data_IF_702570810366
#
_entry.id   IF_702570810366
#
_cell.length_a   1.000
_cell.length_b   1.000
_cell.length_c   1.000
_cell.angle_alpha   90.00
_cell.angle_beta   90.00
_cell.angle_gamma   90.00
#
_symmetry.space_group_name_H-M   'P 1'
#
loop_
_entity.id
_entity.type
_entity.pdbx_description
1 polymer ?
#
# COMPACT_ATOMS: atom_id res chain seq x y z
N UNK A 1 13.93 -1.49 -3.58
CA UNK A 1 13.62 -1.59 -4.95
C UNK A 1 12.89 0.06 -5.58
N UNK A 2 13.00 0.00 -6.79
CA UNK A 2 12.30 0.99 -7.34
C UNK A 2 11.09 0.83 -7.54
N UNK A 3 10.58 2.14 -7.37
CA UNK A 3 8.65 1.99 -7.35
C UNK A 3 8.33 2.72 -8.70
N UNK A 4 6.86 3.36 -9.73
CA UNK A 4 6.82 4.07 -10.01
C UNK A 4 5.27 4.31 -10.12
N UNK A 5 4.71 5.41 -9.69
CA UNK A 5 3.18 5.90 -9.86
C UNK A 5 2.50 5.70 -10.34
N UNK A 6 1.59 5.37 -10.90
CA UNK A 6 0.55 5.50 -11.86
C UNK A 6 0.00 6.57 -11.20
N UNK A 7 -0.57 7.29 -12.64
CA UNK A 7 -1.29 9.24 -12.25
C UNK A 7 -2.52 8.48 -11.61
N UNK A 8 -3.02 7.09 -11.85
CA UNK A 8 -3.89 6.74 -10.33
C UNK A 8 -3.88 6.96 -9.76
N UNK A 9 -2.32 6.11 -8.85
CA UNK A 9 -2.38 5.97 -7.75
C UNK A 9 -2.21 7.76 -7.16
N UNK A 10 -1.89 8.50 -7.94
CA UNK A 10 -1.56 9.82 -7.29
C UNK A 10 -3.26 10.75 -6.95
N UNK A 11 -3.74 10.04 -7.73
CA UNK A 11 -5.61 10.39 -7.42
C UNK A 11 -5.86 9.83 -6.24
N UNK A 12 -5.32 8.79 -6.39
CA UNK A 12 -6.10 7.82 -5.02
C UNK A 12 -5.43 8.50 -3.69
N UNK A 13 -4.28 8.64 -3.83
CA UNK A 13 -3.36 9.27 -2.59
C UNK A 13 -4.17 10.79 -1.82
N UNK A 14 -4.82 11.85 -3.29
CA UNK A 14 -4.88 12.81 -2.89
C UNK A 14 -6.55 12.70 -2.46
N UNK A 15 -7.60 12.09 -2.92
CA UNK A 15 -8.60 11.80 -2.52
C UNK A 15 -8.56 11.03 -1.06
N UNK A 16 -8.20 10.24 -0.91
CA UNK A 16 -8.39 9.34 0.08
C UNK A 16 -7.34 10.20 1.34
N UNK A 17 -6.62 11.36 1.31
CA UNK A 17 -5.62 12.00 1.99
C UNK A 17 -5.07 10.90 3.01
N UNK A 18 -4.10 10.23 1.82
CA UNK A 18 -2.57 9.42 2.23
C UNK A 18 -1.72 9.97 2.01
N UNK A 19 -0.44 10.77 2.90
CA UNK A 19 0.39 11.16 3.01
C UNK A 19 1.20 10.29 1.67
N UNK A 20 2.18 10.71 0.60
CA UNK A 20 2.82 10.29 0.20
C UNK A 20 3.82 9.47 0.83
N UNK A 21 4.92 10.55 2.04
CA UNK A 21 5.60 9.71 2.86
C UNK A 21 4.99 8.32 3.61
N UNK A 22 3.80 8.12 3.64
CA UNK A 22 3.23 7.29 4.58
C UNK A 22 3.19 6.03 3.27
N UNK A 23 2.76 6.23 2.06
CA UNK A 23 2.70 5.08 1.03
C UNK A 23 4.59 4.92 0.45
N UNK A 24 5.46 5.49 0.49
CA UNK A 24 7.07 5.92 0.50
C UNK A 24 7.15 4.77 1.53
N UNK A 25 7.09 5.15 2.86
CA UNK A 25 7.22 3.97 4.17
C UNK A 25 7.31 2.78 4.11
N UNK A 26 5.17 2.89 3.37
CA UNK A 26 4.80 0.98 3.74
C UNK A 26 5.69 0.11 1.86
N UNK A 27 6.06 1.01 0.74
CA UNK A 27 6.82 0.48 -0.31
C UNK A 27 8.29 0.00 0.28
N UNK A 28 8.95 0.94 0.89
CA UNK A 28 10.35 1.03 1.05
C UNK A 28 10.63 -0.57 3.08
N UNK A 29 9.98 -0.35 3.81
CA UNK A 29 9.68 -1.25 4.46
C UNK A 29 8.15 -1.83 5.10
N UNK A 30 7.45 -2.23 3.99
CA UNK A 30 6.04 -2.81 4.34
C UNK A 30 6.35 -4.04 5.51
N UNK A 31 5.24 -4.08 6.87
CA UNK A 31 5.32 -4.70 7.73
C UNK A 31 5.02 -5.87 6.95
N UNK A 32 4.54 -5.94 6.23
CA UNK A 32 3.70 -7.37 5.08
C UNK A 32 3.66 -7.21 3.73
N UNK A 33 4.68 -8.18 2.98
CA UNK A 33 4.23 -8.24 1.62
C UNK A 33 2.93 -9.43 1.04
N UNK A 34 1.65 -9.49 0.83
CA UNK A 34 0.97 -10.47 0.55
C UNK A 34 0.57 -10.55 -1.09
N UNK A 35 0.58 -12.00 -1.45
CA UNK A 35 0.46 -12.49 -2.82
C UNK A 35 -1.35 -11.87 -2.58
N UNK A 36 -2.12 -11.25 -3.61
CA UNK A 36 -3.27 -10.72 -4.18
C UNK A 36 -3.83 -11.82 -4.82
N UNK A 37 -3.34 -11.56 -6.35
CA UNK A 37 -3.99 -11.86 -7.39
C UNK A 37 -2.65 -12.39 -8.41
N UNK A 38 -2.55 -13.30 -9.15
CA UNK A 38 -1.46 -13.32 -10.56
C UNK A 38 -1.02 -12.17 -10.90
N UNK A 39 0.56 -12.36 -10.51
CA UNK A 39 1.21 -11.15 -10.81
C UNK A 39 1.37 -9.61 -10.10
N UNK A 40 0.60 -9.77 -8.85
CA UNK A 40 0.10 -8.86 -7.60
C UNK A 40 0.37 -9.04 -6.28
N UNK A 41 0.90 -8.07 -5.41
CA UNK A 41 1.32 -8.53 -4.42
C UNK A 41 1.11 -6.89 -3.64
N UNK A 42 0.55 -6.75 -2.23
CA UNK A 42 -0.32 -6.10 -1.29
C UNK A 42 1.17 -5.93 -0.78
N UNK A 43 2.26 -4.64 -0.60
CA UNK A 43 2.39 -4.24 0.73
C UNK A 43 1.72 -3.34 1.33
N UNK A 44 1.73 -3.87 2.68
CA UNK A 44 0.89 -3.23 3.64
C UNK A 44 1.63 -3.21 4.81
N UNK A 45 1.20 -2.62 5.44
CA UNK A 45 1.63 -1.71 6.90
C UNK A 45 0.27 -1.02 7.78
N UNK A 46 0.56 -1.34 8.99
CA UNK A 46 -0.28 -1.09 9.96
C UNK A 46 0.47 0.66 10.25
N UNK A 47 -0.69 1.80 10.17
CA UNK A 47 -0.59 3.12 10.26
C UNK A 47 -1.53 3.43 11.14
N UNK A 48 -0.87 4.38 11.71
CA UNK A 48 -2.07 5.41 12.76
C UNK A 48 -2.21 7.35 11.79
N UNK A 49 -3.26 6.67 11.71
CA UNK A 49 -3.92 7.99 11.05
C UNK A 49 -4.87 9.05 12.26
N UNK A 50 -5.44 10.01 11.67
CA UNK A 50 -6.24 11.08 12.51
C UNK A 50 -7.05 10.34 13.63
N UNK A 51 -5.99 11.00 14.75
CA UNK A 51 -6.51 10.66 16.09
C UNK A 51 -6.02 9.12 16.90
N UNK A 52 -4.91 8.93 16.34
CA UNK A 52 -4.01 7.98 16.70
C UNK A 52 -5.21 6.62 16.55
N UNK A 53 -5.62 6.26 15.55
CA UNK A 53 -6.53 5.45 14.80
C UNK A 53 -5.69 4.45 13.92
N UNK A 54 -5.07 3.80 13.99
CA UNK A 54 -4.95 2.79 13.59
C UNK A 54 -5.47 1.61 12.25
N UNK A 55 -4.77 2.04 11.29
CA UNK A 55 -5.43 1.63 9.44
C UNK A 55 -4.45 0.21 8.99
N UNK A 56 -4.88 -0.33 7.79
CA UNK A 56 -3.69 -1.23 7.23
C UNK A 56 -4.13 0.16 6.20
N UNK A 57 -2.42 0.60 5.13
CA UNK A 57 -2.11 0.94 4.31
C UNK A 57 -2.00 0.11 3.14
N UNK A 58 -2.58 -0.52 2.73
CA UNK A 58 -2.08 -1.15 1.11
C UNK A 58 -2.12 -0.41 -0.03
N UNK A 59 -0.59 -0.50 -0.67
CA UNK A 59 0.04 -0.75 -1.62
C UNK A 59 -0.32 -2.10 -2.58
N UNK A 60 -0.84 -1.61 -3.83
CA UNK A 60 -1.17 -3.02 -5.02
C UNK A 60 0.15 -2.86 -5.94
N UNK A 61 0.82 -3.82 -6.20
CA UNK A 61 2.43 -3.31 -6.72
C UNK A 61 2.65 -4.59 -7.64
N UNK A 62 2.01 -4.38 -9.11
CA UNK A 62 3.03 -5.43 -10.18
C UNK A 62 4.56 -5.08 -9.96
N UNK A 63 4.94 -6.27 -9.85
CA UNK A 63 6.95 -6.32 -10.08
C UNK A 63 7.02 -7.35 -10.80
N UNK A 64 6.41 -7.71 -11.98
CA UNK A 64 7.07 -7.99 -12.80
C UNK A 64 7.10 -7.23 -14.23
N UNK A 65 7.63 -5.77 -13.69
CA UNK A 65 8.08 -5.25 -14.33
C UNK A 65 9.11 -4.24 -13.63
N UNK A 66 10.44 -3.36 -14.28
CA UNK A 66 11.50 -2.50 -13.51
C UNK A 66 11.25 -0.97 -14.41
N UNK A 67 11.18 -0.31 -12.96
CA UNK A 67 10.90 -0.54 -11.99
C UNK A 67 9.19 -1.07 -12.16
N UNK A 68 9.00 -1.47 -10.39
CA UNK A 68 7.64 -1.80 -10.11
C UNK A 68 6.82 -0.86 -10.08
N UNK A 69 5.46 -1.38 -10.65
CA UNK A 69 4.39 -0.39 -10.85
C UNK A 69 3.40 -0.18 -9.75
N UNK A 70 3.49 0.85 -9.04
CA UNK A 70 2.09 0.99 -7.73
C UNK A 70 0.78 1.13 -8.74
N UNK A 71 -0.14 0.12 -8.82
CA UNK A 71 -1.33 0.22 -9.71
C UNK A 71 -2.97 0.71 -8.34
N UNK A 72 -2.36 0.93 -7.16
CA UNK A 72 -3.45 1.42 -6.42
C UNK A 72 -2.65 1.10 -4.80
N UNK A 73 -3.45 2.57 -4.16
CA UNK A 73 -3.17 2.53 -2.52
C UNK A 73 -4.61 3.37 -1.92
N UNK A 74 -4.78 2.34 -0.98
CA UNK A 74 -5.70 2.80 -0.02
C UNK A 74 -5.18 1.88 1.08
N UNK A 75 -6.03 3.10 2.11
CA UNK A 75 -6.64 2.35 3.69
C UNK A 75 -7.38 1.93 3.87
N UNK A 76 -7.62 1.19 4.91
CA UNK A 76 -8.99 0.53 5.28
C UNK A 76 -8.90 0.10 7.01
N UNK A 77 -10.00 0.30 8.02
CA UNK A 77 -9.93 -0.22 9.08
C UNK A 77 -10.11 -1.86 9.14
N UNK A 78 -10.40 -2.47 7.96
CA UNK A 78 -10.84 -3.83 8.08
C UNK A 78 -9.20 -4.40 7.93
N UNK A 79 -8.49 -4.05 9.46
CA UNK A 79 -7.02 -5.05 9.39
C UNK A 79 -7.48 -6.24 9.24
N UNK A 80 -8.24 -6.88 9.87
CA UNK A 80 -8.41 -8.74 10.49
C UNK A 80 -9.03 -9.14 8.93
N UNK A 81 -9.34 -8.34 8.23
CA UNK A 81 -9.50 -9.32 6.57
C UNK A 81 -8.48 -9.60 6.02
N UNK A 82 -7.07 -8.76 6.19
CA UNK A 82 -5.91 -8.40 4.90
C UNK A 82 -5.00 -8.85 5.76
N UNK A 83 -4.74 -8.80 7.03
CA UNK A 83 -3.50 -8.83 7.77
C UNK A 83 -3.86 -10.88 8.12
N UNK A 84 -2.44 -11.04 7.96
CA UNK A 84 -2.09 -12.78 7.82
C UNK A 84 -1.23 -12.38 8.96
N UNK A 85 -1.87 -13.61 10.18
CA UNK A 85 -0.76 -14.04 11.14
C UNK A 85 0.21 -14.98 10.36
N UNK A 86 1.49 -15.09 11.52
CA UNK A 86 2.44 -15.87 10.72
C UNK A 86 2.03 -17.28 11.29
#
# INVERSE_FOLDING_TARGET
>A
MRFRLSKHVEEELRRRRIPREALELVLEVPQQIIEERIGRKAYQSQVEFEGGKLYLLRAIVFDGVDPALVVTAYRTSRIRKYWREP
#
